data_IF_491967938839
#
_entry.id   IF_491967938839
#
_cell.length_a   1.000
_cell.length_b   1.000
_cell.length_c   1.000
_cell.angle_alpha   90.00
_cell.angle_beta   90.00
_cell.angle_gamma   90.00
#
_symmetry.space_group_name_H-M   'P 1'
#
loop_
_entity.id
_entity.type
_entity.pdbx_description
1 polymer ?
#
# COMPACT_ATOMS: atom_id res chain seq x y z
N UNK A 1 7.26 -14.14 3.89
CA UNK A 1 8.10 -13.36 3.63
C UNK A 1 8.36 -12.43 4.67
N UNK A 2 9.45 -11.57 4.59
CA UNK A 2 9.41 -10.60 5.63
C UNK A 2 8.81 -9.20 5.50
N UNK A 3 8.52 -8.26 6.25
CA UNK A 3 8.12 -6.82 5.79
C UNK A 3 9.49 -6.46 5.79
N UNK A 4 9.26 -5.34 4.68
CA UNK A 4 9.99 -4.24 3.61
C UNK A 4 9.42 -3.30 4.11
N UNK A 5 10.16 -2.22 4.71
CA UNK A 5 9.88 -0.86 5.40
C UNK A 5 10.40 -0.42 4.02
N UNK A 6 11.01 -0.55 3.36
CA UNK A 6 11.34 1.05 2.21
C UNK A 6 10.58 0.67 1.27
N UNK A 7 10.16 -0.58 0.88
CA UNK A 7 8.33 -1.23 -0.09
C UNK A 7 7.38 0.00 0.72
N UNK A 8 7.38 -0.29 2.30
CA UNK A 8 6.13 0.35 2.38
C UNK A 8 6.55 1.72 2.45
N UNK A 9 7.54 2.47 2.65
CA UNK A 9 7.51 3.67 2.38
C UNK A 9 7.26 3.92 1.49
N UNK A 10 8.09 4.11 -0.06
CA UNK A 10 7.72 4.02 -1.33
C UNK A 10 5.80 3.98 -1.32
N UNK A 11 5.28 2.86 -0.66
CA UNK A 11 3.91 2.73 -1.43
C UNK A 11 3.24 3.57 -0.61
N UNK A 12 3.50 4.06 0.89
CA UNK A 12 2.53 5.27 1.19
C UNK A 12 2.93 6.37 0.83
N UNK A 13 4.24 7.02 0.33
CA UNK A 13 5.03 8.40 -0.48
C UNK A 13 3.65 8.48 -1.50
N UNK A 14 3.63 7.18 -2.38
CA UNK A 14 3.35 7.08 -3.39
C UNK A 14 1.51 7.84 -3.70
N UNK A 15 1.08 6.49 -2.34
CA UNK A 15 -0.12 7.19 -2.21
C UNK A 15 -1.01 8.24 -1.69
N UNK A 16 0.00 9.36 -0.95
CA UNK A 16 0.16 10.28 -0.24
C UNK A 16 0.25 11.50 -1.28
N UNK A 17 1.06 11.56 -2.12
CA UNK A 17 1.64 12.20 -3.30
C UNK A 17 0.21 11.75 -4.43
N UNK A 18 -0.57 11.10 -4.38
CA UNK A 18 -1.65 10.99 -5.85
C UNK A 18 -2.70 11.19 -5.11
N UNK A 19 -3.78 11.33 -6.42
CA UNK A 19 -4.97 12.00 -6.34
C UNK A 19 -5.70 10.91 -6.35
N UNK A 20 -5.58 9.98 -6.84
CA UNK A 20 -6.24 8.19 -7.31
C UNK A 20 -7.10 7.97 -6.03
N UNK A 21 -8.10 7.35 -6.17
CA UNK A 21 -9.14 6.85 -5.17
C UNK A 21 -8.30 5.39 -4.68
N UNK A 22 -8.01 4.36 -5.81
CA UNK A 22 -7.94 3.20 -5.72
C UNK A 22 -6.68 2.78 -6.30
N UNK A 23 -5.71 2.10 -5.87
CA UNK A 23 -4.23 1.80 -6.18
C UNK A 23 -4.31 0.12 -6.36
N UNK A 24 -3.76 -0.49 -7.41
CA UNK A 24 -3.33 -1.87 -7.33
C UNK A 24 -1.77 -2.40 -7.34
N UNK A 25 -1.50 -3.07 -7.41
CA UNK A 25 -0.64 -4.10 -7.65
C UNK A 25 0.56 -3.50 -8.58
N UNK A 26 -0.08 -2.88 -9.80
CA UNK A 26 0.57 -2.36 -10.93
C UNK A 26 0.96 -0.78 -10.54
N UNK A 27 0.30 -0.67 -10.00
CA UNK A 27 1.06 1.20 -9.25
C UNK A 27 2.17 0.96 -8.51
N UNK A 28 2.57 0.38 -8.44
CA UNK A 28 3.91 0.47 -7.67
C UNK A 28 4.83 -0.31 -7.87
N UNK A 29 4.69 -1.09 -9.17
CA UNK A 29 5.72 -1.86 -10.22
C UNK A 29 7.17 -1.50 -9.96
N UNK A 30 7.69 -2.55 -9.64
CA UNK A 30 9.63 -1.96 -9.89
C UNK A 30 10.33 -3.01 -10.11
N UNK A 31 11.70 -2.94 -11.10
CA UNK A 31 12.20 -3.97 -11.26
C UNK A 31 12.85 -4.56 -10.16
N UNK A 32 12.71 -4.08 -8.96
CA UNK A 32 13.68 -4.59 -7.51
C UNK A 32 12.94 -5.40 -6.98
N UNK A 33 11.20 -5.43 -7.07
CA UNK A 33 10.81 -5.95 -6.26
C UNK A 33 9.77 -6.92 -7.22
N UNK A 34 9.09 -7.56 -6.47
CA UNK A 34 8.16 -9.02 -7.26
C UNK A 34 7.10 -8.39 -6.95
N UNK A 35 6.12 -8.83 -7.72
CA UNK A 35 4.83 -8.17 -7.82
C UNK A 35 4.11 -9.42 -6.32
N UNK A 36 4.61 -9.97 -6.28
CA UNK A 36 3.97 -10.98 -4.99
C UNK A 36 4.50 -10.55 -3.37
N UNK A 37 5.75 -9.76 -3.67
CA UNK A 37 6.20 -8.70 -2.49
C UNK A 37 5.04 -7.78 -2.46
N UNK A 38 4.76 -6.89 -3.33
CA UNK A 38 3.99 -5.91 -3.65
C UNK A 38 2.90 -6.03 -2.99
N UNK A 39 2.11 -7.44 -3.08
CA UNK A 39 0.85 -7.76 -2.94
C UNK A 39 0.78 -8.25 -1.77
N UNK A 40 1.85 -8.84 -0.79
CA UNK A 40 2.26 -9.20 0.63
C UNK A 40 2.29 -7.69 1.14
N UNK A 41 3.27 -6.97 0.50
CA UNK A 41 3.31 -5.62 1.57
C UNK A 41 1.82 -4.97 1.62
N UNK A 42 1.41 -5.13 0.57
CA UNK A 42 -0.20 -4.41 0.55
C UNK A 42 -1.16 -4.87 1.94
N UNK A 43 -1.29 -5.97 1.86
CA UNK A 43 -1.84 -6.76 2.35
C UNK A 43 -1.29 -6.47 4.38
N UNK A 44 -0.15 -6.21 4.49
CA UNK A 44 -0.27 -6.33 5.60
C UNK A 44 -0.26 -4.54 6.29
N UNK A 45 0.18 -3.79 5.40
CA UNK A 45 -0.53 -2.69 5.03
C UNK A 45 -2.31 -1.75 5.60
N UNK A 46 -3.22 -3.33 4.89
CA UNK A 46 -4.40 -3.60 5.12
C UNK A 46 -5.09 -3.63 6.53
N UNK A 47 -4.02 -4.99 7.06
CA UNK A 47 -4.11 -5.29 8.23
C UNK A 47 -3.50 -4.16 9.20
N UNK A 48 -2.62 -3.55 8.92
CA UNK A 48 -2.09 -2.31 10.09
C UNK A 48 -3.27 -1.18 9.61
N UNK A 49 -4.11 -1.20 8.74
CA UNK A 49 -5.06 -0.02 9.11
C UNK A 49 -4.36 1.27 8.17
N UNK A 50 -2.98 1.02 7.76
CA UNK A 50 -2.58 2.09 6.94
C UNK A 50 -3.55 2.78 5.82
N UNK A 51 -4.05 1.41 5.37
CA UNK A 51 -5.00 2.25 4.06
C UNK A 51 -5.98 1.73 3.92
N UNK A 52 -7.16 2.40 3.32
CA UNK A 52 -8.26 1.87 2.67
C UNK A 52 -8.31 0.69 2.09
N UNK A 53 -9.01 -0.77 2.80
CA UNK A 53 -9.67 -1.26 1.86
C UNK A 53 -10.52 -1.47 0.96
N UNK A 54 -9.38 -1.85 -0.68
CA UNK A 54 -10.70 -1.34 -2.03
C UNK A 54 -10.28 -2.69 -2.52
N UNK A 55 -10.10 -4.13 -2.14
CA UNK A 55 -10.25 -5.31 -2.38
C UNK A 55 -11.56 -5.64 -3.36
N UNK A 56 -11.21 -5.91 -4.25
CA UNK A 56 -12.61 -6.61 -5.19
C UNK A 56 -13.52 -7.86 -4.91
N UNK A 57 -14.89 -7.92 -5.45
CA UNK A 57 -14.84 -9.01 -4.64
C UNK A 57 -14.38 -10.32 -5.10
N UNK A 58 -13.89 -9.94 -5.73
CA UNK A 58 -13.19 -11.43 -6.92
C UNK A 58 -11.86 -11.35 -6.00
N UNK A 59 -11.22 -10.74 -4.85
CA UNK A 59 -10.21 -11.04 -4.11
C UNK A 59 -8.94 -10.89 -4.85
N UNK A 60 -8.80 -9.38 -5.58
CA UNK A 60 -8.01 -8.97 -6.22
C UNK A 60 -8.05 -7.88 -5.30
N UNK A 61 -6.38 -7.81 -4.80
CA UNK A 61 -6.12 -6.63 -3.18
C UNK A 61 -5.90 -4.98 -3.77
N UNK A 62 -6.63 -4.26 -3.80
CA UNK A 62 -6.69 -2.92 -4.15
C UNK A 62 -6.86 -2.22 -2.63
N UNK A 63 -5.89 -1.33 -2.71
CA UNK A 63 -6.23 -0.18 -2.08
C UNK A 63 -6.65 1.15 -2.18
N UNK A 64 -6.88 2.14 -0.60
CA UNK A 64 -7.50 3.55 -1.61
C UNK A 64 -6.34 3.86 -0.87
N UNK A 65 -6.97 5.49 -0.35
CA UNK A 65 -6.07 6.53 0.10
C UNK A 65 -5.54 6.10 1.59
N UNK A 66 -4.41 6.65 2.07
CA UNK A 66 -3.76 6.61 3.29
C UNK A 66 -5.39 6.87 4.51
N UNK A 67 -5.61 6.13 5.46
CA UNK A 67 -6.32 6.59 6.97
C UNK A 67 -5.67 7.37 7.81
N UNK A 68 -6.42 7.81 8.40
CA UNK A 68 -6.10 8.37 9.62
C UNK A 68 -4.63 7.93 9.74
N UNK A 69 -4.13 6.79 10.41
CA UNK A 69 -3.43 6.24 10.89
C UNK A 69 -2.06 5.92 9.70
N UNK A 70 -2.66 5.65 8.74
CA UNK A 70 -1.70 6.25 7.05
C UNK A 70 -1.01 7.82 7.22
N UNK A 71 -1.79 8.44 7.40
CA UNK A 71 -0.81 9.85 7.36
C UNK A 71 -0.04 10.23 8.45
N UNK A 72 -0.85 9.74 9.70
CA UNK A 72 0.62 9.97 10.97
C UNK A 72 1.62 8.99 10.52
N UNK A 73 1.59 7.76 9.79
CA UNK A 73 2.71 7.11 9.33
C UNK A 73 3.44 8.09 8.63
N UNK A 74 3.07 8.64 7.62
CA UNK A 74 3.75 9.34 6.92
C UNK A 74 4.51 10.52 7.32
N UNK A 75 3.96 11.34 7.91
CA UNK A 75 4.29 12.31 8.71
C UNK A 75 5.04 11.80 9.79
N UNK A 76 5.46 10.59 9.94
CA UNK A 76 6.70 10.54 10.88
C UNK A 76 5.72 10.34 12.48
N UNK A 77 4.82 10.53 12.73
CA UNK A 77 4.04 10.50 13.91
C UNK A 77 3.84 9.20 14.68
#
# INVERSE_FOLDING_TARGET
>A
MKRNWELIDFIVKTIAESDKDVFGVNDFKSAEVSEEEIKYTLKLMLDRGLVFDETTRYGVVQVGQLTWEGQDYYNGA
#
